data_IF_365806236023
#
_entry.id   IF_365806236023
#
_cell.length_a   1.000
_cell.length_b   1.000
_cell.length_c   1.000
_cell.angle_alpha   90.00
_cell.angle_beta   90.00
_cell.angle_gamma   90.00
#
_symmetry.space_group_name_H-M   'P 1'
#
loop_
_entity.id
_entity.type
_entity.pdbx_description
1 polymer ?
#
# COMPACT_ATOMS: atom_id res chain seq x y z
N UNK A 1 -0.39 -4.95 29.86
CA UNK A 1 -1.48 -4.39 28.60
C UNK A 1 -1.13 -4.15 27.72
N UNK A 2 -1.91 -3.83 26.51
CA UNK A 2 -1.35 -3.36 25.45
C UNK A 2 -2.34 -2.58 24.45
N UNK A 3 -2.16 -1.56 23.87
CA UNK A 3 -3.04 -0.55 22.87
C UNK A 3 -3.35 -1.14 21.33
N UNK A 4 -4.08 -0.87 21.03
CA UNK A 4 -4.23 -0.67 19.52
C UNK A 4 -4.40 0.21 19.00
N UNK A 5 -3.81 0.58 18.02
CA UNK A 5 -3.45 2.22 17.34
C UNK A 5 -3.83 1.68 16.05
N UNK A 6 -4.92 3.01 15.04
CA UNK A 6 -5.34 2.78 13.67
C UNK A 6 -4.50 3.95 13.08
N UNK A 7 -4.26 3.59 11.51
CA UNK A 7 -3.66 4.62 10.75
C UNK A 7 -3.99 4.29 9.62
N UNK A 8 -3.60 5.61 8.43
CA UNK A 8 -3.76 5.18 6.87
C UNK A 8 -2.90 5.43 6.42
N UNK A 9 -2.69 4.27 5.38
CA UNK A 9 -1.58 4.44 3.61
C UNK A 9 -2.33 4.38 3.03
N UNK A 10 -1.78 5.75 1.85
CA UNK A 10 -2.20 6.07 0.54
C UNK A 10 -1.38 6.79 -0.31
N UNK A 11 -1.39 7.67 -1.08
CA UNK A 11 -0.17 8.36 -2.01
C UNK A 11 0.23 7.28 -2.87
N UNK A 12 1.77 8.00 -3.51
CA UNK A 12 2.33 8.06 -4.34
C UNK A 12 3.58 6.96 -3.77
N UNK A 13 3.59 5.53 -4.50
CA UNK A 13 5.06 4.89 -4.25
C UNK A 13 6.33 5.27 -4.09
N UNK A 14 6.91 5.45 -3.48
CA UNK A 14 8.16 6.37 -3.14
C UNK A 14 9.26 4.90 -2.53
N UNK A 15 10.30 4.79 -3.48
CA UNK A 15 11.29 4.21 -3.47
C UNK A 15 12.26 4.50 -2.47
N UNK A 16 12.48 3.16 -1.80
CA UNK A 16 13.81 3.57 -0.41
C UNK A 16 14.61 4.64 -0.54
N UNK A 17 15.55 4.79 -1.62
CA UNK A 17 16.49 5.86 -1.70
C UNK A 17 15.78 7.02 -2.07
N UNK A 18 14.85 7.13 -2.45
CA UNK A 18 14.30 8.52 -2.64
C UNK A 18 13.78 9.52 -1.38
N UNK A 19 13.32 8.43 -0.16
CA UNK A 19 13.09 9.10 1.09
C UNK A 19 14.35 9.50 1.69
N UNK A 20 13.99 10.80 2.04
CA UNK A 20 15.07 11.50 3.04
C UNK A 20 14.74 11.89 4.42
N UNK A 21 13.54 12.52 4.66
CA UNK A 21 12.70 12.70 6.09
C UNK A 21 11.67 11.81 6.45
N UNK A 22 11.68 11.35 7.87
CA UNK A 22 10.95 10.50 8.56
C UNK A 22 9.07 10.96 7.99
N UNK A 23 8.73 12.12 7.38
CA UNK A 23 7.24 12.24 7.59
C UNK A 23 7.67 11.90 5.73
N UNK A 24 8.15 10.92 4.88
CA UNK A 24 7.92 10.85 4.14
C UNK A 24 7.86 9.32 4.05
N UNK A 25 7.94 8.59 5.02
CA UNK A 25 7.98 6.85 5.85
C UNK A 25 6.78 6.75 5.21
N UNK A 26 5.84 7.52 5.98
CA UNK A 26 4.41 7.21 6.15
C UNK A 26 3.89 7.92 7.73
N UNK A 27 3.18 7.23 7.89
CA UNK A 27 2.25 7.88 9.80
C UNK A 27 2.73 7.35 10.92
N UNK A 28 2.60 8.34 11.25
CA UNK A 28 3.57 7.90 13.44
C UNK A 28 2.79 6.70 13.88
N UNK A 29 3.21 5.70 14.42
CA UNK A 29 2.36 4.88 15.05
C UNK A 29 3.34 4.23 16.19
N UNK A 30 2.48 3.55 17.27
CA UNK A 30 3.23 3.11 18.87
C UNK A 30 2.80 1.91 19.50
N UNK A 31 3.82 1.14 19.41
CA UNK A 31 2.83 -0.12 20.42
C UNK A 31 3.77 0.17 22.18
N UNK A 32 2.59 0.06 22.91
CA UNK A 32 2.31 0.24 24.19
C UNK A 32 2.32 -0.37 24.91
N UNK A 33 3.32 -1.01 25.58
CA UNK A 33 3.32 -2.11 26.34
C UNK A 33 2.98 -1.93 28.36
N UNK A 34 2.19 -2.43 28.99
CA UNK A 34 2.35 -1.95 30.44
C UNK A 34 2.36 -3.37 31.18
N UNK A 35 3.55 -3.13 32.04
CA UNK A 35 3.86 -4.09 32.93
C UNK A 35 3.62 -4.01 34.35
N UNK A 36 3.11 -4.84 35.40
CA UNK A 36 2.34 -4.29 36.22
C UNK A 36 2.69 -5.48 37.32
N UNK A 37 3.57 -4.94 38.66
CA UNK A 37 3.71 -5.73 39.63
C UNK A 37 2.64 -6.41 41.03
N UNK A 38 1.54 -6.85 40.21
CA UNK A 38 0.74 -7.68 41.49
C UNK A 38 1.26 -8.28 42.93
N UNK A 39 2.49 -8.63 42.66
CA UNK A 39 3.20 -9.62 43.76
C UNK A 39 2.83 -8.48 44.94
N UNK A 40 3.07 -9.08 45.97
CA UNK A 40 3.40 -8.98 47.23
C UNK A 40 4.62 -8.69 47.79
N UNK A 41 6.15 -8.06 46.43
CA UNK A 41 7.04 -8.19 46.92
C UNK A 41 7.35 -7.26 45.49
N UNK A 42 8.58 -6.66 45.80
CA UNK A 42 9.17 -5.92 44.83
C UNK A 42 9.80 -6.93 44.13
N UNK A 43 10.09 -6.49 42.57
CA UNK A 43 10.94 -6.74 41.57
C UNK A 43 11.92 -6.27 41.11
N UNK A 44 13.69 -6.68 41.69
CA UNK A 44 14.84 -6.06 41.33
C UNK A 44 14.67 -5.97 39.97
N UNK A 45 14.67 -6.67 39.09
CA UNK A 45 14.60 -6.68 37.47
C UNK A 45 13.78 -7.54 36.87
N UNK A 46 13.15 -6.62 35.88
CA UNK A 46 11.96 -7.57 35.19
C UNK A 46 12.36 -7.52 33.77
N UNK A 47 13.03 -8.75 32.77
CA UNK A 47 13.14 -8.72 31.19
C UNK A 47 11.67 -8.51 30.83
N UNK A 48 11.70 -7.95 29.48
CA UNK A 48 10.70 -7.82 28.46
C UNK A 48 11.32 -7.83 26.83
N UNK A 49 10.60 -8.75 26.82
CA UNK A 49 11.32 -9.47 25.24
C UNK A 49 10.06 -8.89 24.20
N UNK A 50 10.15 -8.17 23.39
CA UNK A 50 9.23 -7.14 22.13
C UNK A 50 9.70 -7.93 21.06
N UNK A 51 8.48 -8.90 20.35
CA UNK A 51 9.24 -9.24 19.32
C UNK A 51 8.67 -8.52 18.18
N UNK A 52 9.34 -7.17 17.53
CA UNK A 52 9.10 -6.28 16.57
C UNK A 52 9.15 -6.83 15.37
N UNK A 53 7.79 -6.59 14.00
CA UNK A 53 7.71 -6.72 13.12
C UNK A 53 8.28 -5.70 12.07
N UNK A 54 9.49 -5.00 11.74
CA UNK A 54 10.25 -4.24 11.05
C UNK A 54 10.31 -5.04 9.80
N UNK A 55 10.08 -6.16 8.80
CA UNK A 55 9.74 -6.14 7.54
C UNK A 55 8.97 -7.03 6.94
N UNK A 56 7.99 -7.14 5.87
CA UNK A 56 7.17 -8.24 5.92
C UNK A 56 7.85 -9.63 5.24
N UNK A 57 7.45 -10.57 5.59
CA UNK A 57 8.66 -12.15 5.45
C UNK A 57 7.92 -12.27 3.89
N UNK A 58 9.49 -12.43 3.15
CA UNK A 58 9.38 -13.40 1.58
C UNK A 58 10.64 -13.93 2.11
N UNK A 59 10.84 -14.53 0.70
CA UNK A 59 11.81 -15.98 0.49
C UNK A 59 13.47 -15.12 0.74
N UNK A 60 13.71 -13.83 0.81
CA UNK A 60 15.19 -13.14 1.02
C UNK A 60 15.40 -13.26 2.28
N UNK A 61 16.56 -13.31 2.33
CA UNK A 61 17.37 -12.68 3.59
C UNK A 61 16.58 -11.20 4.15
N UNK A 62 16.51 -9.81 3.31
CA UNK A 62 15.83 -8.83 3.73
C UNK A 62 14.32 -8.60 2.72
N UNK A 63 13.27 -8.42 3.56
CA UNK A 63 11.83 -7.68 3.09
C UNK A 63 11.77 -6.48 2.75
N UNK A 64 10.41 -6.27 1.89
CA UNK A 64 10.24 -4.79 2.26
C UNK A 64 10.04 -4.23 3.86
N UNK A 65 10.58 -2.87 4.18
CA UNK A 65 9.81 -2.48 5.24
C UNK A 65 8.61 -2.14 5.83
N UNK A 66 8.18 -2.84 7.09
CA UNK A 66 6.90 -2.62 7.34
C UNK A 66 6.74 -1.59 8.55
N UNK A 67 7.17 -1.93 9.88
CA UNK A 67 7.54 -0.56 10.76
C UNK A 67 8.95 -0.11 11.19
N UNK A 68 9.18 1.18 10.72
CA UNK A 68 10.37 1.24 10.79
C UNK A 68 10.34 2.57 11.94
N UNK A 69 11.72 2.15 13.07
CA UNK A 69 11.73 2.61 14.37
C UNK A 69 12.53 3.86 13.85
N UNK A 70 12.12 5.06 14.85
CA UNK A 70 12.86 6.22 14.72
C UNK A 70 13.73 6.37 15.57
N UNK A 71 13.49 5.99 16.73
CA UNK A 71 14.30 6.10 18.08
C UNK A 71 14.14 5.26 19.01
N UNK A 72 15.10 4.92 20.36
CA UNK A 72 15.05 3.90 20.95
C UNK A 72 13.83 3.88 21.90
N UNK A 73 13.13 2.30 22.14
CA UNK A 73 11.93 2.52 22.82
C UNK A 73 12.26 3.30 24.29
N UNK A 74 11.16 3.67 24.80
CA UNK A 74 10.99 4.42 25.94
C UNK A 74 10.67 3.71 27.11
N UNK A 75 10.99 3.85 28.57
CA UNK A 75 10.43 3.23 29.51
C UNK A 75 10.20 4.43 30.72
N UNK A 76 8.64 3.94 30.65
CA UNK A 76 8.15 4.75 31.93
C UNK A 76 8.01 4.36 33.43
N UNK A 77 8.93 4.14 34.25
CA UNK A 77 9.08 3.54 35.49
C UNK A 77 9.64 4.57 36.58
N UNK A 78 9.52 4.07 37.79
CA UNK A 78 9.49 4.98 39.14
C UNK A 78 11.17 4.18 38.94
N UNK A 79 11.58 3.25 39.51
CA UNK A 79 12.82 2.81 38.90
C UNK A 79 14.17 3.00 38.01
N UNK A 80 13.40 3.46 36.68
CA UNK A 80 14.12 3.49 35.35
C UNK A 80 14.20 2.40 34.84
N UNK A 81 14.58 2.52 33.50
CA UNK A 81 15.21 1.18 32.86
C UNK A 81 15.61 1.11 31.39
N UNK A 82 15.96 0.30 30.58
CA UNK A 82 16.49 0.46 29.44
C UNK A 82 16.25 -0.69 28.19
N UNK A 83 16.27 0.15 27.22
CA UNK A 83 15.89 -0.89 25.74
C UNK A 83 17.27 -1.31 25.14
N UNK A 84 17.74 -2.68 25.01
CA UNK A 84 18.75 -2.62 23.16
C UNK A 84 18.22 -3.36 22.55
N UNK A 85 18.81 -3.51 21.68
CA UNK A 85 18.43 -4.25 20.16
C UNK A 85 19.35 -4.87 19.78
N UNK A 86 19.23 -6.40 19.04
CA UNK A 86 20.22 -7.36 18.57
C UNK A 86 21.12 -6.54 18.12
N UNK A 87 22.48 -7.88 17.79
CA UNK A 87 23.36 -7.05 16.82
C UNK A 87 23.22 -6.94 15.56
N UNK A 88 23.52 -5.85 14.79
CA UNK A 88 23.09 -5.83 13.30
C UNK A 88 21.95 -5.07 12.82
N UNK A 89 21.10 -4.66 14.04
CA UNK A 89 20.05 -3.78 14.43
C UNK A 89 20.61 -2.52 14.70
N UNK A 90 19.91 -1.34 14.68
CA UNK A 90 19.50 0.33 14.99
C UNK A 90 18.19 0.81 14.29
N UNK A 91 18.18 2.09 15.63
CA UNK A 91 17.03 2.82 15.17
C UNK A 91 17.82 3.89 14.09
N UNK A 92 16.70 4.18 13.20
CA UNK A 92 16.29 4.88 11.99
C UNK A 92 17.96 4.36 11.50
N UNK A 93 17.82 3.41 10.63
CA UNK A 93 19.34 2.77 10.20
C UNK A 93 19.36 3.52 8.31
N UNK A 94 18.55 4.13 7.64
CA UNK A 94 18.42 5.15 6.59
C UNK A 94 19.16 6.78 7.03
N UNK A 95 19.21 6.45 8.48
CA UNK A 95 19.20 8.34 8.89
C UNK A 95 18.43 9.25 8.52
N UNK A 96 17.06 8.75 8.15
CA UNK A 96 15.82 10.11 8.22
C UNK A 96 16.22 11.31 9.17
N UNK A 97 16.26 12.82 8.51
CA UNK A 97 15.72 13.87 9.01
C UNK A 97 14.56 13.54 9.42
N UNK A 98 14.63 14.19 11.04
CA UNK A 98 13.46 14.54 11.76
C UNK A 98 12.91 16.06 11.07
N UNK A 99 12.06 16.22 10.62
CA UNK A 99 11.38 17.68 10.45
C UNK A 99 11.10 18.41 11.47
N UNK A 100 12.18 18.78 12.26
CA UNK A 100 12.10 19.61 13.68
C UNK A 100 11.48 21.11 13.00
N UNK A 101 10.10 21.19 13.30
CA UNK A 101 9.20 22.55 12.79
C UNK A 101 9.51 23.07 11.40
N UNK A 102 8.44 22.73 10.81
CA UNK A 102 8.21 23.82 10.04
C UNK A 102 6.98 24.49 10.03
N UNK A 103 6.73 25.56 11.48
CA UNK A 103 5.79 26.38 12.12
C UNK A 103 6.60 27.39 12.52
N UNK A 104 7.93 27.79 12.13
CA UNK A 104 8.73 29.00 12.40
C UNK A 104 9.35 29.25 11.18
N UNK A 105 9.16 29.36 10.23
CA UNK A 105 9.90 30.30 8.85
C UNK A 105 9.02 30.86 7.93
N UNK A 106 8.03 31.11 8.62
CA UNK A 106 7.02 31.92 7.62
C UNK A 106 7.52 33.55 7.86
N UNK A 107 8.74 33.72 8.01
CA UNK A 107 9.24 35.44 7.49
C UNK A 107 9.98 35.51 7.09
N UNK A 108 10.68 35.90 5.94
CA UNK A 108 12.28 36.28 5.30
C UNK A 108 12.39 35.51 4.30
N UNK A 109 11.47 35.22 3.39
CA UNK A 109 11.87 36.14 1.91
C UNK A 109 10.82 36.14 0.67
N UNK A 110 9.97 37.03 0.73
CA UNK A 110 8.98 36.90 -0.81
C UNK A 110 10.03 37.19 -1.78
N UNK A 111 10.59 36.37 -2.80
CA UNK A 111 10.68 36.79 -4.61
C UNK A 111 10.97 35.56 -5.08
N UNK A 112 10.09 35.87 -6.09
CA UNK A 112 10.41 34.81 -7.39
C UNK A 112 10.14 33.21 -7.88
N UNK A 113 9.24 33.74 -8.73
CA UNK A 113 8.27 33.12 -9.76
C UNK A 113 8.46 31.27 -9.79
N UNK A 114 7.09 30.66 -10.60
CA UNK A 114 6.79 29.42 -10.82
C UNK A 114 7.24 28.61 -11.93
N UNK A 115 8.34 27.73 -11.36
CA UNK A 115 8.59 26.55 -12.12
C UNK A 115 7.71 25.51 -12.39
N UNK A 116 7.04 25.04 -13.58
CA UNK A 116 6.21 24.63 -14.30
C UNK A 116 6.80 23.22 -14.18
N UNK A 117 6.36 22.41 -13.30
CA UNK A 117 6.97 20.75 -13.67
C UNK A 117 6.12 20.50 -15.02
N UNK A 118 6.80 19.89 -16.20
CA UNK A 118 7.05 19.04 -16.90
C UNK A 118 7.29 17.84 -16.76
N UNK A 119 5.74 17.03 -16.60
CA UNK A 119 5.54 15.61 -16.64
C UNK A 119 6.32 14.73 -17.62
N UNK A 120 7.58 14.45 -17.26
CA UNK A 120 7.90 13.55 -18.05
C UNK A 120 7.26 12.18 -17.71
N UNK A 121 6.22 11.10 -19.17
CA UNK A 121 5.56 10.37 -18.96
C UNK A 121 7.07 9.60 -19.33
N UNK A 122 7.61 8.85 -18.85
CA UNK A 122 8.86 7.88 -18.66
C UNK A 122 8.31 6.31 -18.90
N UNK A 123 7.83 5.81 -19.89
CA UNK A 123 7.65 4.57 -20.21
C UNK A 123 7.55 3.42 -19.28
N UNK A 124 6.57 3.05 -18.93
CA UNK A 124 6.49 1.82 -18.06
C UNK A 124 7.27 0.40 -19.05
N UNK A 125 8.54 0.37 -18.36
CA UNK A 125 9.09 -0.67 -18.52
C UNK A 125 8.78 -1.87 -17.56
N UNK A 126 7.63 -2.76 -18.27
CA UNK A 126 7.34 -3.98 -17.84
C UNK A 126 8.02 -4.68 -17.10
N UNK A 127 9.10 -4.39 -16.33
CA UNK A 127 9.97 -6.24 -15.37
C UNK A 127 8.62 -7.01 -14.92
N UNK A 128 8.77 -8.03 -15.41
CA UNK A 128 8.09 -9.14 -15.07
C UNK A 128 8.60 -9.54 -13.72
N UNK A 129 7.25 -9.64 -12.76
CA UNK A 129 7.55 -9.67 -11.09
C UNK A 129 7.86 -10.53 -10.93
N UNK A 130 8.98 -11.24 -10.35
CA UNK A 130 9.52 -12.34 -9.76
C UNK A 130 7.99 -12.14 -8.55
N UNK A 131 6.95 -13.28 -8.22
CA UNK A 131 6.21 -13.23 -6.97
C UNK A 131 7.15 -13.57 -6.12
N UNK A 132 7.39 -12.68 -5.55
CA UNK A 132 7.61 -12.50 -3.93
C UNK A 132 6.25 -13.00 -3.21
N UNK A 133 6.38 -14.05 -2.01
CA UNK A 133 5.35 -14.00 -1.27
C UNK A 133 4.84 -13.17 -0.37
N UNK A 134 4.06 -12.45 -1.32
CA UNK A 134 3.49 -11.18 -0.17
C UNK A 134 2.44 -12.24 0.39
N UNK A 135 2.14 -11.60 1.90
CA UNK A 135 1.50 -12.41 2.64
C UNK A 135 -0.08 -12.29 2.09
N UNK A 136 -0.40 -13.45 2.19
CA UNK A 136 -1.51 -14.16 1.45
C UNK A 136 -2.88 -12.95 2.58
N UNK A 137 -4.10 -12.28 1.56
CA UNK A 137 -4.90 -11.18 2.40
C UNK A 137 -5.57 -12.67 2.81
N UNK A 138 -6.84 -12.60 3.86
CA UNK A 138 -8.05 -13.38 4.68
C UNK A 138 -9.06 -12.48 4.39
N UNK A 139 -10.33 -13.53 4.29
CA UNK A 139 -11.37 -12.60 4.71
C UNK A 139 -12.08 -13.30 5.62
N UNK A 140 -12.26 -12.15 6.37
CA UNK A 140 -13.18 -12.25 7.91
C UNK A 140 -14.39 -12.16 8.04
N UNK A 141 -15.24 -12.42 8.66
CA UNK A 141 -16.42 -11.58 8.77
C UNK A 141 -16.61 -11.05 10.31
N UNK A 142 -17.04 -9.83 10.35
CA UNK A 142 -17.55 -9.10 11.09
C UNK A 142 -18.83 -9.30 11.90
N UNK A 143 -19.11 -8.66 12.93
CA UNK A 143 -20.29 -9.15 13.72
C UNK A 143 -21.57 -8.81 13.27
N UNK A 144 -21.58 -7.94 12.61
CA UNK A 144 -22.72 -7.58 11.42
C UNK A 144 -22.89 -8.26 10.09
N UNK A 145 -22.00 -9.01 9.93
CA UNK A 145 -22.04 -10.17 8.40
C UNK A 145 -21.42 -9.74 7.36
N UNK A 146 -20.67 -8.27 7.57
CA UNK A 146 -19.52 -7.73 6.46
C UNK A 146 -18.40 -8.54 6.42
N UNK A 147 -18.15 -8.64 4.82
CA UNK A 147 -17.05 -9.42 4.71
C UNK A 147 -15.70 -8.33 4.32
N UNK A 148 -15.14 -8.57 4.99
CA UNK A 148 -13.94 -8.54 5.19
C UNK A 148 -12.62 -8.33 4.44
N UNK A 149 -11.61 -8.09 3.83
CA UNK A 149 -10.35 -8.40 3.09
C UNK A 149 -9.15 -7.72 3.79
N UNK A 150 -8.86 -8.78 4.74
CA UNK A 150 -7.63 -8.38 5.92
C UNK A 150 -6.70 -9.55 5.71
N UNK A 151 -5.34 -8.33 5.57
CA UNK A 151 -3.64 -9.07 5.95
C UNK A 151 -3.44 -9.03 7.38
N UNK A 152 -2.73 -9.90 7.87
CA UNK A 152 -2.40 -10.25 9.47
C UNK A 152 -0.72 -10.22 9.15
N UNK A 153 -0.28 -9.42 9.85
CA UNK A 153 1.50 -9.45 9.56
C UNK A 153 1.91 -9.43 11.22
N UNK A 154 2.35 -10.95 11.66
CA UNK A 154 2.90 -10.87 12.88
C UNK A 154 3.93 -12.06 12.85
N UNK A 155 5.38 -11.99 13.74
CA UNK A 155 6.40 -12.34 13.74
C UNK A 155 5.80 -14.27 14.06
N UNK A 156 4.83 -14.86 14.79
CA UNK A 156 4.26 -15.90 15.55
C UNK A 156 4.17 -16.49 14.30
N UNK A 157 3.41 -16.14 13.27
CA UNK A 157 3.03 -16.36 12.05
C UNK A 157 3.63 -16.58 11.01
N UNK A 158 5.00 -16.46 11.46
CA UNK A 158 5.50 -16.37 10.24
C UNK A 158 5.42 -15.55 8.85
N UNK A 159 4.31 -14.21 8.93
CA UNK A 159 3.94 -13.14 7.86
C UNK A 159 4.82 -12.12 8.36
N UNK A 160 5.68 -11.87 9.41
CA UNK A 160 6.59 -10.59 9.17
C UNK A 160 8.21 -11.38 9.95
N UNK A 161 9.01 -10.38 9.25
CA UNK A 161 10.72 -10.81 9.61
C UNK A 161 11.03 -10.17 10.88
N UNK A 162 11.11 -10.54 12.00
CA UNK A 162 10.98 -9.71 13.35
C UNK A 162 12.62 -10.10 13.81
N UNK A 163 12.77 -8.98 15.01
CA UNK A 163 13.96 -9.31 16.21
C UNK A 163 13.34 -8.56 17.45
N UNK A 164 14.22 -8.91 18.18
CA UNK A 164 13.56 -9.28 19.71
C UNK A 164 14.15 -7.60 20.01
N UNK A 165 13.43 -6.97 20.94
CA UNK A 165 13.84 -5.54 21.49
C UNK A 165 13.83 -6.18 22.74
N UNK A 166 14.74 -6.56 23.60
CA UNK A 166 14.83 -6.49 25.43
C UNK A 166 14.75 -5.25 26.01
N UNK A 167 14.02 -5.01 27.23
CA UNK A 167 13.88 -4.33 27.85
C UNK A 167 13.65 -4.65 29.39
N UNK A 168 14.60 -3.78 30.14
CA UNK A 168 14.94 -4.77 31.75
C UNK A 168 14.37 -3.08 32.25
N UNK A 169 13.05 -3.61 33.06
CA UNK A 169 12.67 -2.64 34.11
C UNK A 169 13.07 -2.93 35.17
N UNK A 170 13.92 -1.77 35.59
CA UNK A 170 14.39 -1.99 37.23
C UNK A 170 13.40 -1.11 38.45
N UNK A 171 13.81 -2.25 40.02
CA UNK A 171 12.94 -1.71 40.74
C UNK A 171 11.77 -1.64 41.02
N UNK A 172 10.78 -2.50 39.97
CA UNK A 172 9.37 -2.65 40.08
C UNK A 172 9.02 -2.75 41.63
N UNK A 173 8.26 -1.66 41.80
CA UNK A 173 7.67 -1.82 43.37
C UNK A 173 6.71 -2.41 42.94
N UNK A 174 5.95 -3.44 44.65
CA UNK A 174 4.32 -3.90 44.53
C UNK A 174 3.47 -2.61 43.92
N UNK A 175 2.31 -3.40 43.37
CA UNK A 175 1.37 -2.49 43.02
C UNK A 175 1.87 -1.48 42.33
N UNK A 176 2.81 -1.39 41.22
CA UNK A 176 3.36 -0.84 40.59
C UNK A 176 3.32 -0.60 39.05
N UNK A 177 3.43 -0.25 38.02
CA UNK A 177 3.48 -0.24 36.66
C UNK A 177 4.52 0.76 35.77
N UNK A 178 5.09 -0.32 35.14
CA UNK A 178 5.77 0.69 34.17
C UNK A 178 5.28 0.44 32.51
N UNK A 179 5.38 1.87 32.04
CA UNK A 179 4.69 1.54 30.22
C UNK A 179 5.94 1.42 29.28
N UNK A 180 6.16 1.00 28.24
CA UNK A 180 7.31 0.58 27.33
C UNK A 180 6.46 1.17 26.34
N UNK A 181 7.25 1.90 25.45
CA UNK A 181 6.81 2.47 24.21
C UNK A 181 8.08 2.59 23.37
N UNK A 182 7.55 1.79 22.22
CA UNK A 182 7.96 1.81 20.82
C UNK A 182 7.44 2.68 20.05
N UNK A 183 8.21 3.67 19.32
CA UNK A 183 7.61 4.65 18.27
C UNK A 183 7.97 3.98 16.89
N UNK A 184 7.59 4.10 15.65
CA UNK A 184 7.98 3.93 14.65
C UNK A 184 6.82 4.31 13.54
N UNK A 185 7.09 4.19 13.18
CA UNK A 185 6.57 5.04 11.42
C UNK A 185 6.31 3.44 10.68
N UNK A 186 4.76 3.62 9.80
CA UNK A 186 4.33 2.51 9.08
C UNK A 186 5.08 2.98 7.78
N UNK A 187 5.55 1.54 7.04
CA UNK A 187 6.03 1.78 5.93
C UNK A 187 4.92 1.92 4.67
N UNK A 188 4.80 3.04 4.13
CA UNK A 188 3.73 3.06 3.43
C UNK A 188 3.68 3.30 2.03
N UNK A 189 5.04 2.86 1.62
CA UNK A 189 5.26 2.72 0.08
C UNK A 189 4.87 0.81 -0.10
N UNK A 190 5.05 0.29 0.88
CA UNK A 190 4.81 -1.33 0.94
C UNK A 190 3.42 -1.58 0.93
N UNK A 191 2.89 -0.91 1.40
CA UNK A 191 0.80 -1.27 1.80
C UNK A 191 0.58 -0.46 0.66
N UNK A 192 0.78 0.12 -0.18
CA UNK A 192 0.50 0.54 -1.51
C UNK A 192 1.10 0.30 -2.59
N UNK A 193 1.71 -0.52 -2.54
CA UNK A 193 2.25 -1.50 -3.51
C UNK A 193 1.68 -2.48 -3.34
N UNK A 194 2.14 -3.50 -2.61
CA UNK A 194 1.24 -4.79 -2.39
C UNK A 194 0.15 -4.72 -1.75
N UNK A 195 -0.60 -4.03 -1.18
CA UNK A 195 -1.92 -3.91 -0.15
C UNK A 195 -2.88 -3.27 -0.49
N UNK A 196 -3.22 -2.48 -1.64
CA UNK A 196 -4.07 -1.44 -2.62
C UNK A 196 -5.51 -2.01 -1.88
N UNK A 197 -5.72 -2.72 -2.65
CA UNK A 197 -7.34 -3.53 -2.55
C UNK A 197 -7.56 -4.19 -1.22
N UNK A 198 -6.89 -3.51 -0.56
CA UNK A 198 -7.55 -4.91 1.16
C UNK A 198 -8.21 -3.77 1.66
N UNK A 199 -8.77 -4.45 3.07
CA UNK A 199 -9.86 -3.47 3.79
C UNK A 199 -9.44 -2.59 4.81
N UNK A 200 -8.08 -3.67 5.30
CA UNK A 200 -7.24 -3.64 6.47
C UNK A 200 -5.77 -4.30 6.67
N UNK A 201 -4.83 -3.78 6.65
CA UNK A 201 -3.88 -4.30 7.21
C UNK A 201 -3.76 -4.42 8.74
N UNK A 202 -3.68 -5.60 9.18
CA UNK A 202 -2.90 -5.76 11.03
C UNK A 202 -1.87 -6.15 11.14
N UNK A 203 -0.96 -5.26 11.95
CA UNK A 203 0.20 -5.44 12.18
C UNK A 203 0.51 -5.56 13.34
N UNK A 204 1.06 -6.95 14.21
CA UNK A 204 0.90 -7.07 15.56
C UNK A 204 2.25 -7.27 16.01
N UNK A 205 2.87 -6.69 17.38
CA UNK A 205 3.99 -7.32 18.11
C UNK A 205 3.77 -7.66 19.53
N UNK A 206 4.58 -8.63 19.33
CA UNK A 206 4.12 -9.65 20.45
C UNK A 206 5.55 -9.06 21.91
N UNK A 207 4.55 -9.26 22.93
CA UNK A 207 5.59 -8.85 24.26
C UNK A 207 5.39 -9.87 25.07
N UNK A 208 6.61 -10.36 25.81
CA UNK A 208 6.47 -11.45 26.74
C UNK A 208 7.59 -11.26 28.01
N UNK A 209 7.19 -11.58 29.17
CA UNK A 209 7.74 -11.41 30.42
C UNK A 209 9.36 -12.73 30.78
N UNK A 210 10.31 -12.31 30.68
CA UNK A 210 11.12 -13.55 30.87
C UNK A 210 12.04 -13.23 32.44
N UNK A 211 11.40 -14.30 33.38
CA UNK A 211 11.86 -14.29 34.55
C UNK A 211 13.41 -15.07 34.79
N UNK A 212 14.24 -14.18 35.10
CA UNK A 212 15.27 -15.24 35.26
C UNK A 212 15.79 -15.98 36.13
N UNK A 213 16.24 -17.13 35.71
CA UNK A 213 16.39 -18.48 36.62
C UNK A 213 16.92 -18.06 37.44
N UNK A 214 17.62 -17.65 38.06
CA UNK A 214 18.67 -17.00 39.38
C UNK A 214 17.78 -16.32 40.22
N UNK A 215 16.65 -16.20 40.25
CA UNK A 215 15.78 -15.47 41.16
C UNK A 215 14.61 -15.97 41.72
N UNK A 216 14.33 -15.99 42.98
CA UNK A 216 13.22 -17.35 43.32
C UNK A 216 12.04 -16.18 43.14
N UNK A 217 11.81 -16.09 41.99
CA UNK A 217 10.13 -15.17 41.75
C UNK A 217 9.16 -16.49 41.55
N UNK A 218 8.05 -17.09 42.63
CA UNK A 218 7.04 -17.95 41.73
C UNK A 218 6.09 -17.10 41.86
N UNK A 219 5.78 -17.14 40.70
CA UNK A 219 4.57 -16.87 40.15
C UNK A 219 3.28 -18.08 39.60
N UNK A 220 2.31 -17.24 40.48
CA UNK A 220 1.51 -18.00 40.63
C UNK A 220 0.19 -18.24 39.05
N UNK A 221 0.11 -17.05 38.21
CA UNK A 221 -0.03 -17.25 36.89
C UNK A 221 0.75 -16.47 35.50
N UNK A 222 1.45 -17.38 34.84
CA UNK A 222 2.04 -17.69 33.59
C UNK A 222 1.02 -16.86 32.39
N UNK A 223 0.33 -16.75 32.33
CA UNK A 223 -0.70 -16.41 31.58
C UNK A 223 -1.04 -14.94 31.11
N UNK A 224 -0.70 -14.57 32.20
CA UNK A 224 -0.77 -12.62 31.91
C UNK A 224 0.67 -12.18 31.57
N UNK A 225 1.62 -13.14 31.23
CA UNK A 225 3.27 -12.86 31.02
C UNK A 225 2.94 -12.49 29.22
N UNK A 226 2.47 -12.65 28.79
CA UNK A 226 1.76 -12.13 27.70
C UNK A 226 1.26 -11.11 27.08
N UNK A 227 1.44 -9.99 25.68
CA UNK A 227 0.85 -9.36 25.16
C UNK A 227 1.25 -8.86 24.27
N UNK A 228 0.18 -8.49 22.90
CA UNK A 228 0.23 -7.86 21.60
C UNK A 228 -0.48 -6.73 21.68
N UNK A 229 0.41 -6.09 20.74
CA UNK A 229 0.29 -4.40 20.30
C UNK A 229 -0.19 -4.88 19.01
N UNK A 230 -1.01 -3.81 18.45
CA UNK A 230 -1.85 -4.19 17.44
C UNK A 230 -1.73 -2.80 16.76
N UNK A 231 -1.50 -2.50 15.58
CA UNK A 231 -1.67 -1.20 14.37
C UNK A 231 -2.48 -1.87 13.50
N UNK A 232 -3.94 -1.52 13.28
CA UNK A 232 -4.53 -1.40 12.37
C UNK A 232 -4.25 -0.28 10.82
N UNK A 233 -3.45 -0.71 9.58
CA UNK A 233 -4.27 0.47 9.02
C UNK A 233 -4.90 0.26 7.82
N UNK A 234 -5.37 1.19 7.32
CA UNK A 234 -6.65 1.43 6.31
C UNK A 234 -5.70 1.95 4.91
N UNK A 235 -6.32 1.54 4.16
CA UNK A 235 -6.19 2.04 2.69
C UNK A 235 -7.04 3.44 2.90
N UNK A 236 -6.40 4.71 2.20
CA UNK A 236 -6.79 6.04 1.76
C UNK A 236 -7.41 5.61 0.66
N UNK A 237 -8.57 5.75 1.00
CA UNK A 237 -10.04 5.80 -0.23
C UNK A 237 -9.65 6.80 -1.00
N UNK A 238 -9.30 7.82 -0.65
CA UNK A 238 -9.69 9.03 -1.85
C UNK A 238 -8.83 8.88 -3.38
N UNK A 239 -8.20 7.64 -3.61
CA UNK A 239 -7.33 7.61 -4.76
C UNK A 239 -8.51 5.79 -5.15
N UNK A 240 -9.51 5.62 -4.24
CA UNK A 240 -10.09 4.42 -4.79
C UNK A 240 -11.66 4.93 -4.85
N UNK A 241 -11.74 5.88 -5.49
CA UNK A 241 -12.98 5.80 -6.77
C UNK A 241 -12.93 5.23 -7.89
N UNK A 242 -12.59 3.51 -7.79
CA UNK A 242 -13.05 2.92 -8.82
C UNK A 242 -14.67 3.04 -9.29
N UNK A 243 -14.31 4.02 -10.54
CA UNK A 243 -15.59 4.08 -11.27
C UNK A 243 -17.12 3.18 -11.03
N UNK A 244 -17.76 2.52 -10.22
CA UNK A 244 -18.45 2.10 -10.09
C UNK A 244 -19.14 1.11 -11.62
N UNK A 245 -18.70 0.21 -11.62
CA UNK A 245 -19.05 -0.29 -13.15
C UNK A 245 -20.52 0.19 -13.26
N UNK A 246 -20.46 0.81 -14.93
CA UNK A 246 -21.60 1.61 -15.18
C UNK A 246 -22.35 0.40 -15.50
N UNK A 247 -23.29 0.17 -15.26
CA UNK A 247 -24.51 -0.94 -15.32
C UNK A 247 -24.97 -0.96 -16.80
N UNK A 248 -24.67 -1.94 -17.53
CA UNK A 248 -25.01 -2.66 -19.15
C UNK A 248 -26.18 -1.68 -20.09
N UNK A 249 -27.03 -1.50 -19.05
CA UNK A 249 -28.30 -0.93 -19.73
C UNK A 249 -27.99 0.55 -20.18
N UNK A 250 -27.08 1.00 -19.66
CA UNK A 250 -26.54 2.50 -19.99
C UNK A 250 -25.98 2.74 -21.32
N UNK A 251 -25.38 1.62 -21.25
CA UNK A 251 -24.43 1.50 -22.69
C UNK A 251 -25.28 1.43 -23.80
N UNK A 252 -26.47 0.19 -23.84
CA UNK A 252 -27.67 -0.13 -24.73
C UNK A 252 -28.42 1.07 -25.09
N UNK A 253 -29.11 2.32 -23.84
CA UNK A 253 -29.58 3.40 -23.79
C UNK A 253 -28.79 4.47 -24.42
N UNK A 254 -27.89 4.61 -24.68
CA UNK A 254 -26.76 5.31 -25.32
C UNK A 254 -26.50 5.14 -26.49
N UNK A 255 -26.31 3.96 -26.76
CA UNK A 255 -26.21 3.61 -28.36
C UNK A 255 -27.32 3.66 -28.93
N UNK A 256 -28.69 3.84 -28.69
CA UNK A 256 -30.42 3.20 -28.94
C UNK A 256 -30.21 5.09 -29.35
N UNK A 257 -30.26 5.91 -28.38
CA UNK A 257 -30.58 7.47 -28.64
C UNK A 257 -29.44 8.06 -29.47
N UNK A 258 -27.98 7.82 -29.43
CA UNK A 258 -27.17 8.21 -30.38
C UNK A 258 -27.85 7.44 -32.18
N UNK A 259 -28.09 6.70 -32.43
CA UNK A 259 -28.85 6.40 -33.51
C UNK A 259 -30.20 6.97 -33.78
N UNK A 260 -30.81 7.28 -32.39
CA UNK A 260 -31.92 7.98 -33.27
C UNK A 260 -31.77 9.28 -33.29
N UNK A 261 -30.80 9.64 -32.56
CA UNK A 261 -30.32 11.23 -32.85
C UNK A 261 -29.40 11.09 -34.26
N UNK A 262 -29.22 10.25 -34.84
CA UNK A 262 -27.88 9.87 -36.51
C UNK A 262 -29.16 9.94 -37.16
N UNK A 263 -30.61 8.79 -36.97
CA UNK A 263 -31.10 9.32 -38.54
C UNK A 263 -32.07 10.55 -38.33
N UNK A 264 -32.17 11.43 -37.09
CA UNK A 264 -32.90 12.57 -37.26
C UNK A 264 -32.00 13.61 -37.85
N UNK A 265 -30.83 13.52 -37.57
CA UNK A 265 -29.43 14.72 -38.06
C UNK A 265 -29.48 13.93 -40.06
N UNK A 266 -29.81 12.85 -39.93
CA UNK A 266 -29.85 12.46 -41.58
C UNK A 266 -31.19 13.03 -42.21
N UNK A 267 -32.27 12.56 -41.68
CA UNK A 267 -32.96 13.48 -42.53
C UNK A 267 -33.32 14.83 -42.12
N UNK A 268 -32.59 15.97 -41.21
CA UNK A 268 -32.74 17.13 -41.32
C UNK A 268 -31.70 17.44 -42.62
N UNK A 269 -30.68 16.99 -42.78
CA UNK A 269 -29.26 17.00 -43.28
C UNK A 269 -30.44 17.11 -45.32
N UNK A 270 -30.52 16.11 -45.49
CA UNK A 270 -31.60 15.50 -46.70
C UNK A 270 -32.75 16.69 -46.94
N UNK A 271 -33.35 17.35 -45.90
CA UNK A 271 -34.48 18.44 -45.87
C UNK A 271 -34.07 19.50 -46.51
N UNK A 272 -32.33 19.67 -45.53
CA UNK A 272 -31.70 21.12 -46.18
C UNK A 272 -30.84 21.10 -47.34
N UNK A 273 -31.17 20.19 -47.88
CA UNK A 273 -30.80 19.67 -49.64
C UNK A 273 -29.53 19.81 -49.63
N UNK A 274 -28.62 19.32 -48.50
CA UNK A 274 -27.12 18.99 -48.74
C UNK A 274 -26.95 18.01 -49.36
N UNK A 275 -27.46 16.55 -49.89
CA UNK A 275 -27.42 15.49 -50.17
C UNK A 275 -27.29 15.77 -51.85
N UNK A 276 -28.23 16.52 -52.03
CA UNK A 276 -28.41 17.10 -54.06
C UNK A 276 -26.89 17.70 -54.57
N UNK A 277 -26.20 16.66 -54.58
CA UNK A 277 -24.92 17.30 -56.14
C UNK A 277 -25.92 17.55 -57.11
N UNK A 278 -25.19 18.45 -57.45
CA UNK A 278 -25.47 19.14 -59.10
C UNK A 278 -24.34 18.18 -59.78
N UNK A 279 -24.58 17.09 -60.21
CA UNK A 279 -23.21 16.59 -61.27
C UNK A 279 -23.13 17.71 -62.90
N UNK A 280 -22.54 18.39 -62.97
CA UNK A 280 -22.04 18.87 -64.59
C UNK A 280 -22.37 17.47 -65.03
N UNK A 281 -23.14 17.69 -66.40
CA UNK A 281 -23.59 16.80 -67.59
C UNK A 281 -22.26 15.92 -67.77
N UNK A 282 -22.81 15.08 -68.53
CA UNK A 282 -21.89 13.76 -68.81
C UNK A 282 -21.94 14.16 -70.52
N UNK A 283 -20.71 14.99 -70.67
CA UNK A 283 -20.22 15.27 -72.13
C UNK A 283 -19.00 14.34 -72.24
N UNK A 284 -18.68 13.23 -72.48
CA UNK A 284 -18.13 12.47 -73.48
C UNK A 284 -18.01 11.59 -73.47
N UNK A 285 -19.20 10.55 -74.29
CA UNK A 285 -19.29 9.62 -75.69
C UNK A 285 -17.79 9.56 -75.64
N UNK A 286 -17.14 8.67 -75.02
CA UNK A 286 -15.71 7.79 -75.69
C UNK A 286 -16.55 6.56 -76.26
N UNK A 287 -16.07 7.13 -77.65
CA UNK A 287 -16.27 6.02 -78.89
C UNK A 287 -14.91 5.19 -78.37
N UNK A 288 -15.11 3.96 -78.15
CA UNK A 288 -14.84 2.78 -77.78
C UNK A 288 -14.87 1.72 -78.85
N UNK A 289 -14.44 1.82 -80.23
CA UNK A 289 -14.69 1.15 -81.43
C UNK A 289 -13.71 -0.30 -80.95
N UNK A 290 -14.47 -1.21 -80.72
CA UNK A 290 -14.12 -2.43 -80.46
C UNK A 290 -13.35 -2.99 -81.90
N UNK A 291 -12.03 -2.87 -82.23
CA UNK A 291 -11.90 -3.67 -83.23
C UNK A 291 -11.72 -5.13 -82.65
N UNK A 292 -12.18 -5.58 -83.74
CA UNK A 292 -12.43 -7.37 -84.27
C UNK A 292 -11.46 -8.00 -84.65
N UNK A 293 -10.28 -8.16 -84.25
CA UNK A 293 -9.19 -9.30 -84.93
C UNK A 293 -10.01 -10.50 -85.75
N UNK A 294 -10.49 -10.28 -86.79
CA UNK A 294 -10.18 -11.63 -87.86
C UNK A 294 -9.07 -12.48 -88.49
N UNK A 295 -8.55 -12.99 -87.62
CA UNK A 295 -7.34 -13.57 -88.28
C UNK A 295 -7.60 -14.88 -88.77
N UNK A 296 -7.54 -15.49 -89.78
CA UNK A 296 -7.81 -16.56 -90.14
C UNK A 296 -6.45 -17.73 -90.91
N UNK A 297 -5.87 -17.74 -89.75
CA UNK A 297 -5.07 -19.43 -90.00
C UNK A 297 -4.70 -20.01 -88.72
N UNK A 298 -4.99 -21.41 -88.94
CA UNK A 298 -4.55 -22.53 -87.87
C UNK A 298 -5.92 -23.51 -87.96
N UNK A 299 -6.26 -23.78 -88.89
CA UNK A 299 -7.09 -25.35 -89.05
C UNK A 299 -5.76 -26.24 -88.75
N UNK A 300 -6.22 -27.29 -88.08
CA UNK A 300 -5.23 -28.35 -87.79
C UNK A 300 -3.99 -28.97 -86.84
N UNK A 301 -4.35 -29.30 -86.06
CA UNK A 301 -4.24 -30.42 -85.27
C UNK A 301 -4.96 -30.48 -83.55
N UNK A 302 -5.98 -30.93 -83.49
CA UNK A 302 -5.64 -32.98 -83.04
C UNK A 302 -7.16 -33.21 -83.13
N UNK A 303 -7.39 -33.94 -84.30
CA UNK A 303 -8.28 -35.48 -83.98
C UNK A 303 -7.82 -36.43 -83.56
N UNK A 304 -8.19 -36.90 -82.41
CA UNK A 304 -8.47 -38.29 -82.29
C UNK A 304 -9.24 -38.65 -81.34
#
# INVERSE_FOLDING_TARGET
SAKTQWAFYGGPVVGESAIKHLNEVGPKVSHVYEVFNEGPWKVSTVEVRISWPYEVANDKAHGKWLLYMEEMPTIQALGDGECILPPGHVVNPLKLQDNANLDDIDSIIQSSTPSTILYNHTNHIRTTRDTEKVVNTRTIIDKDGHRHRVVAMNCKAGTAKCFDIVCYIYNLQRKQEAIISVKARLWNSTLVEDYPKVDMVKIGSNARIVIPSNIVIQQENLKDDYAIAETIAYPDLLDQQEAEPVPVWIYIVAAVAGMLLFILLTLILRKLGFFKRRRPDPTLSGNLEKHRDDNPENEALFKH
#
